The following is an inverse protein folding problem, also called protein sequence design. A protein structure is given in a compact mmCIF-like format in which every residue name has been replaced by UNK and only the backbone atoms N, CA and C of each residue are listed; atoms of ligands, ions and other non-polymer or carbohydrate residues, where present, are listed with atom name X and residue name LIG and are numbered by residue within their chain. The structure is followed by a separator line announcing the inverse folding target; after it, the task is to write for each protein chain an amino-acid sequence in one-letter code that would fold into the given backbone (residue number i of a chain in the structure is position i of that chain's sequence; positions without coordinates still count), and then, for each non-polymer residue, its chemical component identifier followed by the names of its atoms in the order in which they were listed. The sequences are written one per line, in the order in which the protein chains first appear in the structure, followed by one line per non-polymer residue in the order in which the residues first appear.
data_IF_177774783881
#
_entry.id   IF_177774783881
#
_cell.length_a   1.000
_cell.length_b   1.000
_cell.length_c   1.000
_cell.angle_alpha   90.00
_cell.angle_beta   90.00
_cell.angle_gamma   90.00
#
_symmetry.space_group_name_H-M   'P 1'
#
loop_
_entity.id
_entity.type
_entity.pdbx_description
1 polymer ?
#
# COMPACT_ATOMS: atom_id res chain seq x y z
N UNK A 1 10.60 -12.80 0.85
CA UNK A 1 11.10 -12.34 -0.82
C UNK A 1 12.04 -11.67 0.05
N UNK A 2 12.89 -11.82 -1.61
CA UNK A 2 14.14 -10.57 -1.18
C UNK A 2 14.52 -9.59 -2.01
N UNK A 3 13.76 -8.15 -1.74
CA UNK A 3 13.79 -7.37 -2.47
C UNK A 3 14.84 -6.23 -2.14
N UNK A 4 15.87 -6.23 -3.52
CA UNK A 4 16.15 -4.67 -3.08
C UNK A 4 16.33 -3.34 -2.54
N UNK A 5 14.86 -3.48 -2.63
CA UNK A 5 14.46 -2.16 -1.66
C UNK A 5 14.89 -1.64 -0.27
N UNK A 6 15.40 -1.21 0.12
CA UNK A 6 16.26 -1.24 1.64
C UNK A 6 15.04 -0.89 2.88
N UNK A 7 14.06 0.10 2.18
CA UNK A 7 13.01 0.33 3.01
C UNK A 7 12.17 -0.48 2.97
N UNK A 8 11.76 -1.38 3.84
CA UNK A 8 10.47 -2.84 4.32
C UNK A 8 9.62 -1.98 5.18
N UNK A 9 8.63 -1.38 5.51
CA UNK A 9 8.11 -0.47 6.48
C UNK A 9 6.50 -1.86 6.39
N UNK A 10 6.25 -2.22 7.85
CA UNK A 10 5.28 -3.17 8.14
C UNK A 10 4.19 -2.14 8.60
N UNK A 11 3.23 -2.21 8.29
CA UNK A 11 2.00 -1.21 8.36
C UNK A 11 0.70 -2.05 8.29
N UNK A 12 -0.47 -1.43 8.94
CA UNK A 12 -1.84 -2.15 8.65
C UNK A 12 -2.27 -1.12 7.68
N UNK A 13 -3.31 -1.74 6.54
CA UNK A 13 -4.17 -0.79 5.89
C UNK A 13 -5.06 -0.32 6.45
N UNK A 14 -5.32 0.68 6.76
CA UNK A 14 -6.07 1.88 7.04
C UNK A 14 -7.21 1.98 6.12
N UNK A 15 -7.41 2.72 4.47
CA UNK A 15 -8.32 2.58 3.69
C UNK A 15 -7.40 2.09 2.27
N UNK A 16 -8.26 2.26 1.55
CA UNK A 16 -8.04 1.91 0.04
C UNK A 16 -9.25 2.38 -0.49
N UNK A 17 -8.58 3.68 -1.62
CA UNK A 17 -9.30 4.45 -2.75
C UNK A 17 -9.21 3.60 -3.76
N UNK A 18 -10.21 3.15 -4.27
CA UNK A 18 -9.54 1.86 -5.80
C UNK A 18 -10.21 3.49 -7.11
N UNK A 19 -9.62 3.41 -7.66
CA UNK A 19 -9.95 4.58 -8.85
C UNK A 19 -9.59 3.43 -10.46
N UNK A 20 -10.17 4.17 -11.55
CA UNK A 20 -10.10 3.43 -12.68
C UNK A 20 -9.18 2.48 -13.17
N UNK A 21 -7.34 3.25 -12.58
CA UNK A 21 -6.75 2.79 -13.23
C UNK A 21 -5.33 2.51 -12.03
N UNK A 22 -5.55 3.30 -11.07
CA UNK A 22 -4.68 3.67 -10.14
C UNK A 22 -5.50 3.55 -8.51
N UNK A 23 -5.03 2.62 -7.39
CA UNK A 23 -5.72 2.97 -6.33
C UNK A 23 -4.60 3.68 -5.51
N UNK A 24 -5.04 4.36 -4.15
CA UNK A 24 -4.41 5.20 -3.06
C UNK A 24 -4.66 3.96 -2.33
N UNK A 25 -3.47 3.46 -1.44
CA UNK A 25 -3.59 2.92 -0.15
C UNK A 25 -2.63 3.45 0.89
N UNK A 26 -3.74 3.67 1.86
CA UNK A 26 -3.36 4.03 3.08
C UNK A 26 -2.61 3.33 4.39
N UNK A 27 -1.82 3.36 4.66
CA UNK A 27 -0.89 2.34 5.36
C UNK A 27 -0.54 2.93 6.66
N UNK A 28 -1.31 2.75 8.03
CA UNK A 28 -0.35 2.78 9.44
C UNK A 28 0.64 2.37 9.74
N UNK A 29 1.56 2.84 9.94
CA UNK A 29 3.25 1.59 10.31
C UNK A 29 3.54 2.13 11.75
N UNK A 30 2.75 3.08 12.52
CA UNK A 30 2.28 3.03 13.85
C UNK A 30 3.75 4.36 14.09
N UNK A 31 3.38 4.77 15.56
CA UNK A 31 4.01 6.05 15.99
C UNK A 31 3.24 7.00 15.47
N UNK A 32 1.43 6.94 15.33
CA UNK A 32 0.78 8.18 14.07
C UNK A 32 1.16 8.28 13.10
N UNK A 33 2.26 7.53 12.43
CA UNK A 33 2.92 7.83 10.83
C UNK A 33 2.38 6.96 10.15
N UNK A 34 1.54 7.47 8.76
CA UNK A 34 0.65 7.09 8.01
C UNK A 34 1.36 7.45 6.52
N UNK A 35 1.38 6.36 5.34
CA UNK A 35 2.37 6.53 4.38
C UNK A 35 1.18 6.44 3.27
N UNK A 36 0.94 7.00 2.46
CA UNK A 36 0.14 6.79 1.38
C UNK A 36 1.11 6.11 0.08
N UNK A 37 0.48 5.37 -0.81
CA UNK A 37 0.97 4.78 -2.04
C UNK A 37 0.02 4.59 -3.23
N UNK A 38 0.28 5.13 -4.30
CA UNK A 38 -0.68 5.10 -5.53
C UNK A 38 0.03 3.67 -6.08
N UNK A 39 -0.76 2.50 -6.18
CA UNK A 39 -0.17 1.88 -6.70
C UNK A 39 -1.44 1.12 -8.05
N UNK A 40 -0.45 0.57 -9.17
CA UNK A 40 -2.68 -0.19 -10.04
C UNK A 40 -3.43 -0.76 -9.57
N UNK A 41 -4.41 -0.94 -9.91
CA UNK A 41 -5.40 -1.58 -9.77
C UNK A 41 -5.27 -3.23 -9.61
N UNK A 42 -4.45 -3.77 -10.73
CA UNK A 42 -3.96 -4.80 -10.87
C UNK A 42 -3.67 -5.53 -9.94
N UNK A 43 -2.66 -4.56 -9.31
CA UNK A 43 -1.55 -4.84 -8.14
C UNK A 43 -2.54 -5.11 -7.26
N UNK A 44 -3.94 -4.50 -6.97
CA UNK A 44 -4.56 -4.31 -5.78
C UNK A 44 -5.51 -5.71 -6.00
N UNK A 45 -5.85 -5.54 -6.92
CA UNK A 45 -6.67 -7.06 -7.57
C UNK A 45 -5.92 -8.36 -7.23
N UNK A 46 -4.57 -8.17 -7.65
CA UNK A 46 -3.50 -9.68 -7.33
C UNK A 46 -3.17 -9.60 -5.81
N UNK A 47 -3.26 -8.80 -5.12
CA UNK A 47 -3.12 -8.63 -3.54
C UNK A 47 -4.40 -9.17 -2.92
N UNK A 48 -5.68 -9.34 -3.28
CA UNK A 48 -6.83 -9.71 -3.16
C UNK A 48 -7.30 -8.19 -1.98
N UNK A 49 -6.71 -7.04 -2.07
CA UNK A 49 -6.93 -6.00 -1.07
C UNK A 49 -8.03 -5.66 -1.48
#
# INVERSE_FOLDING_TARGET
MKLSARNQLKGKIVSIEPGSVNAVVTLDIGGGNHITSMITMNSVNSLGL
#
